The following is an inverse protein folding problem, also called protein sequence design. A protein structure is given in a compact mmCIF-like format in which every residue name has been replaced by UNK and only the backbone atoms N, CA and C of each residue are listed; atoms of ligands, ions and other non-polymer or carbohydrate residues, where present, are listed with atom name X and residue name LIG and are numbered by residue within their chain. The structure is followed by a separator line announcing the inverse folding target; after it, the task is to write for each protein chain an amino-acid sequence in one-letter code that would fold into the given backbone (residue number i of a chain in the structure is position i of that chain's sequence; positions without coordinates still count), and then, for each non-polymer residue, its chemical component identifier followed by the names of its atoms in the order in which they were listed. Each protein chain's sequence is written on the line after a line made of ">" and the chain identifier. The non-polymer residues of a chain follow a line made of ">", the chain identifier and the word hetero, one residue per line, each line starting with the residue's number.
data_IF_414369990290
#
_entry.id   IF_414369990290
#
_cell.length_a   1.000
_cell.length_b   1.000
_cell.length_c   1.000
_cell.angle_alpha   90.00
_cell.angle_beta   90.00
_cell.angle_gamma   90.00
#
_symmetry.space_group_name_H-M   'P 1'
#
loop_
_entity.id
_entity.type
_entity.pdbx_description
1 polymer ?
#
# COMPACT_ATOMS: atom_id res chain seq x y z
N UNK A 1 52.44 36.33 -33.32
CA UNK A 1 51.81 34.95 -33.32
C UNK A 1 51.28 34.45 -31.70
N UNK A 2 50.03 35.25 -31.06
CA UNK A 2 49.57 35.11 -29.78
C UNK A 2 48.57 35.44 -29.73
N UNK A 3 47.62 34.73 -29.91
CA UNK A 3 46.21 35.16 -29.83
C UNK A 3 45.42 34.52 -30.24
N UNK A 4 45.01 32.93 -29.89
CA UNK A 4 44.11 32.60 -30.37
C UNK A 4 43.81 31.36 -29.70
N UNK A 5 44.30 31.03 -28.25
CA UNK A 5 43.53 29.88 -27.53
C UNK A 5 43.01 30.28 -26.29
N UNK A 6 41.51 31.40 -26.21
CA UNK A 6 40.87 31.34 -25.45
C UNK A 6 39.82 31.22 -25.40
N UNK A 7 39.10 29.89 -26.56
CA UNK A 7 37.47 30.03 -26.21
C UNK A 7 37.06 28.80 -26.23
N UNK A 8 37.87 27.67 -25.51
CA UNK A 8 37.01 25.95 -25.56
C UNK A 8 37.17 25.98 -24.12
N UNK A 9 36.68 26.22 -23.04
CA UNK A 9 35.81 25.86 -21.73
C UNK A 9 34.99 26.42 -21.53
N UNK A 10 33.84 27.05 -21.92
CA UNK A 10 32.47 27.25 -21.58
C UNK A 10 31.46 26.47 -21.73
N UNK A 11 31.69 24.93 -21.78
CA UNK A 11 30.42 24.02 -21.93
C UNK A 11 30.12 23.80 -20.29
N UNK A 12 29.46 24.25 -19.84
CA UNK A 12 28.58 24.63 -18.57
C UNK A 12 27.51 23.76 -18.82
N UNK A 13 27.16 22.43 -18.21
CA UNK A 13 26.27 21.31 -18.16
C UNK A 13 24.75 21.89 -18.16
N UNK A 14 24.23 21.72 -19.16
CA UNK A 14 22.93 22.28 -18.94
C UNK A 14 22.35 20.78 -18.26
N UNK A 15 21.88 21.24 -17.15
CA UNK A 15 21.09 20.25 -16.25
C UNK A 15 19.89 19.72 -17.38
N UNK A 16 19.66 18.38 -18.31
CA UNK A 16 18.23 18.28 -19.02
C UNK A 16 17.32 18.40 -17.89
N UNK A 17 16.58 19.75 -17.95
CA UNK A 17 15.33 19.25 -17.06
C UNK A 17 14.57 18.62 -17.98
N UNK A 18 14.60 17.12 -17.91
CA UNK A 18 13.52 16.39 -18.14
C UNK A 18 11.94 16.62 -18.06
N UNK A 19 11.14 16.89 -19.15
CA UNK A 19 9.82 17.25 -19.00
C UNK A 19 9.27 16.16 -17.89
N UNK A 20 8.77 16.99 -17.32
CA UNK A 20 7.55 15.98 -16.35
C UNK A 20 7.03 14.45 -17.15
N UNK A 21 6.68 14.86 -18.43
CA UNK A 21 6.37 13.62 -19.19
C UNK A 21 6.98 12.59 -19.21
N UNK A 22 8.39 13.18 -19.57
CA UNK A 22 9.21 12.01 -19.90
C UNK A 22 9.53 11.08 -18.52
N UNK A 23 9.47 12.27 -17.45
CA UNK A 23 9.47 11.59 -16.20
C UNK A 23 8.59 10.47 -15.62
N UNK A 24 6.76 10.57 -15.76
CA UNK A 24 6.33 9.66 -15.94
C UNK A 24 6.23 8.74 -16.75
N UNK A 25 6.51 8.80 -17.94
CA UNK A 25 6.76 7.62 -19.01
C UNK A 25 7.94 6.78 -18.71
N UNK A 26 8.95 7.30 -17.97
CA UNK A 26 9.69 6.35 -17.40
C UNK A 26 9.26 5.51 -16.16
N UNK A 27 8.75 5.64 -15.45
CA UNK A 27 8.00 4.93 -13.98
C UNK A 27 6.51 4.26 -14.59
N UNK A 28 6.27 5.04 -15.63
CA UNK A 28 4.71 4.15 -16.25
C UNK A 28 5.64 2.61 -16.69
N UNK A 29 6.98 3.14 -17.53
CA UNK A 29 7.21 1.49 -18.55
C UNK A 29 8.24 0.66 -17.35
N UNK A 30 8.30 1.19 -16.41
CA UNK A 30 8.59 0.14 -14.69
C UNK A 30 7.24 -0.46 -14.25
N UNK A 31 6.16 0.35 -14.41
CA UNK A 31 5.13 -0.27 -13.85
C UNK A 31 4.89 -1.59 -14.83
N UNK A 32 4.35 -1.14 -16.23
CA UNK A 32 4.06 -1.92 -17.44
C UNK A 32 4.89 -3.07 -17.36
N UNK A 33 6.51 -3.29 -17.38
CA UNK A 33 7.09 -4.42 -17.13
C UNK A 33 6.75 -5.27 -16.23
N UNK A 34 6.71 -4.92 -14.89
CA UNK A 34 6.25 -5.44 -13.76
C UNK A 34 4.81 -5.84 -14.08
N UNK A 35 4.03 -5.73 -14.30
CA UNK A 35 2.45 -6.02 -14.65
C UNK A 35 2.49 -6.73 -15.71
N UNK A 36 3.43 -6.95 -16.62
CA UNK A 36 3.43 -8.18 -17.97
C UNK A 36 4.32 -9.20 -17.11
N UNK A 37 5.12 -9.04 -16.52
CA UNK A 37 5.98 -10.05 -15.95
C UNK A 37 4.93 -10.70 -14.82
N UNK A 38 4.37 -10.20 -13.63
CA UNK A 38 3.35 -10.92 -12.50
C UNK A 38 1.93 -11.38 -13.86
N UNK A 39 1.43 -10.96 -15.21
CA UNK A 39 0.94 -11.61 -15.51
C UNK A 39 1.56 -12.88 -16.52
N UNK A 40 2.98 -12.82 -16.53
CA UNK A 40 3.38 -13.86 -17.34
C UNK A 40 3.57 -15.37 -16.19
N UNK A 41 3.19 -15.49 -15.22
CA UNK A 41 3.20 -16.02 -13.56
C UNK A 41 1.88 -16.18 -12.90
N UNK A 42 0.86 -16.63 -14.13
CA UNK A 42 -0.78 -16.92 -13.12
C UNK A 42 -0.81 -17.77 -12.18
N UNK A 43 0.23 -18.71 -12.14
CA UNK A 43 -0.37 -19.51 -11.15
C UNK A 43 0.11 -18.95 -9.93
N UNK A 44 1.75 -18.30 -9.84
CA UNK A 44 1.82 -17.33 -8.57
C UNK A 44 1.02 -16.84 -8.11
N UNK A 45 0.17 -15.84 -9.17
CA UNK A 45 -0.91 -14.81 -8.81
C UNK A 45 -2.09 -15.92 -8.02
N UNK A 46 -2.42 -16.76 -8.43
CA UNK A 46 -3.68 -17.91 -7.96
C UNK A 46 -3.34 -18.25 -6.64
N UNK A 47 -2.05 -18.85 -6.44
CA UNK A 47 -1.55 -19.60 -5.26
C UNK A 47 -1.68 -18.27 -4.22
N UNK A 48 -1.28 -17.20 -4.32
CA UNK A 48 -1.01 -15.94 -3.52
C UNK A 48 -2.33 -15.61 -3.32
N UNK A 49 -3.58 -15.87 -3.92
CA UNK A 49 -4.89 -15.71 -4.23
C UNK A 49 -5.63 -16.83 -2.71
N UNK A 50 -5.07 -17.50 -2.66
CA UNK A 50 -5.56 -19.22 -2.31
C UNK A 50 -5.51 -18.67 -0.77
N UNK A 51 -5.13 -17.76 -0.10
CA UNK A 51 -5.11 -17.60 1.28
C UNK A 51 -6.06 -16.55 1.47
N UNK A 52 -6.35 -16.30 0.84
CA UNK A 52 -8.16 -15.34 0.95
C UNK A 52 -9.05 -16.38 1.25
N UNK A 53 -9.52 -17.44 0.64
CA UNK A 53 -10.28 -18.11 1.39
C UNK A 53 -10.37 -18.74 2.43
N UNK A 54 -8.79 -18.93 2.75
CA UNK A 54 -8.64 -19.76 4.45
C UNK A 54 -9.35 -18.96 5.00
N UNK A 55 -8.68 -17.44 4.95
CA UNK A 55 -9.27 -15.98 6.09
C UNK A 55 -10.87 -15.94 5.89
N UNK A 56 -11.62 -15.64 4.25
CA UNK A 56 -13.13 -15.95 4.54
C UNK A 56 -13.32 -17.38 5.10
N UNK A 57 -12.81 -18.18 5.36
CA UNK A 57 -13.81 -19.42 6.16
C UNK A 57 -13.75 -19.04 7.13
N UNK A 58 -12.39 -18.92 8.20
CA UNK A 58 -12.29 -18.69 9.11
C UNK A 58 -13.12 -17.46 10.31
N UNK A 59 -13.34 -16.61 9.10
CA UNK A 59 -14.40 -15.26 9.40
C UNK A 59 -16.00 -15.59 9.37
N UNK A 60 -15.81 -16.37 8.21
CA UNK A 60 -17.39 -17.00 7.90
C UNK A 60 -17.92 -17.65 9.57
N UNK A 61 -16.73 -18.57 9.99
CA UNK A 61 -17.26 -19.60 10.73
C UNK A 61 -17.04 -18.57 12.50
N UNK A 62 -16.32 -17.50 12.53
CA UNK A 62 -15.96 -16.69 13.66
C UNK A 62 -17.55 -15.93 13.62
N UNK A 63 -17.57 -14.90 12.38
CA UNK A 63 -19.03 -14.24 12.75
C UNK A 63 -20.49 -14.65 12.49
N UNK A 64 -20.46 -15.89 12.23
CA UNK A 64 -21.73 -16.90 11.62
C UNK A 64 -22.30 -17.03 13.64
N UNK A 65 -21.17 -17.37 14.23
CA UNK A 65 -21.16 -17.80 15.16
C UNK A 65 -22.06 -16.96 16.50
N UNK A 66 -20.69 -15.38 16.02
CA UNK A 66 -21.17 -14.37 16.90
C UNK A 66 -22.13 -13.69 16.78
N UNK A 67 -22.74 -13.43 15.69
CA UNK A 67 -24.15 -12.90 15.12
C UNK A 67 -25.50 -14.19 15.98
N UNK A 68 -24.78 -15.53 15.27
CA UNK A 68 -26.14 -16.19 15.90
C UNK A 68 -26.14 -16.22 17.70
N UNK A 69 -25.28 -15.86 18.52
CA UNK A 69 -24.91 -15.98 19.91
C UNK A 69 -25.51 -14.31 20.43
N UNK A 70 -25.41 -13.34 19.69
CA UNK A 70 -26.30 -11.99 19.96
C UNK A 70 -27.63 -11.81 20.02
N UNK A 71 -27.89 -12.69 19.02
CA UNK A 71 -29.49 -12.87 17.82
C UNK A 71 -30.01 -11.52 17.59
N UNK A 72 -29.10 -10.64 17.37
CA UNK A 72 -29.45 -9.44 16.70
C UNK A 72 -29.18 -10.00 14.93
N UNK A 73 -30.18 -9.11 13.87
CA UNK A 73 -29.53 -9.35 12.44
C UNK A 73 -28.71 -8.24 12.29
N UNK A 74 -28.20 -7.33 13.04
CA UNK A 74 -27.31 -6.46 12.63
C UNK A 74 -25.91 -6.33 14.30
N UNK A 75 -24.95 -5.84 13.97
CA UNK A 75 -23.86 -5.32 15.40
C UNK A 75 -23.44 -4.11 14.53
N UNK A 76 -23.39 -2.90 14.90
CA UNK A 76 -23.73 -1.41 15.01
C UNK A 76 -23.95 -1.39 13.72
N UNK A 77 -25.02 -1.71 12.78
CA UNK A 77 -25.50 -1.47 11.96
C UNK A 77 -24.76 -2.02 10.31
N UNK A 78 -23.69 -2.87 10.84
CA UNK A 78 -23.84 -4.11 10.04
C UNK A 78 -24.46 -5.54 10.13
N UNK A 79 -24.99 -5.75 8.58
CA UNK A 79 -25.13 -7.19 8.84
C UNK A 79 -23.95 -8.21 8.64
N UNK A 80 -24.34 -9.28 8.99
CA UNK A 80 -23.34 -10.77 8.53
C UNK A 80 -23.30 -10.43 7.21
N UNK A 81 -23.95 -10.51 6.32
CA UNK A 81 -22.74 -10.02 4.51
C UNK A 81 -22.20 -8.96 4.36
N UNK A 82 -22.66 -7.64 5.24
CA UNK A 82 -21.63 -6.70 5.13
C UNK A 82 -20.70 -7.08 5.89
N UNK A 83 -20.47 -7.68 7.18
CA UNK A 83 -19.43 -8.02 7.45
C UNK A 83 -18.34 -8.67 6.93
N UNK A 84 -19.18 -10.04 6.30
CA UNK A 84 -18.31 -10.73 5.44
C UNK A 84 -17.47 -9.75 3.83
N UNK A 85 -18.45 -8.86 3.19
CA UNK A 85 -18.53 -7.89 2.49
C UNK A 85 -16.92 -6.96 3.21
N UNK A 86 -17.11 -6.33 3.93
CA UNK A 86 -16.07 -5.64 4.55
C UNK A 86 -14.67 -6.27 4.91
N UNK A 87 -15.01 -7.80 5.37
CA UNK A 87 -13.57 -8.32 5.69
C UNK A 87 -12.96 -8.79 4.79
N UNK A 88 -13.59 -9.37 3.24
CA UNK A 88 -13.56 -9.49 2.12
C UNK A 88 -12.18 -8.47 1.19
N UNK A 89 -13.08 -7.12 1.58
CA UNK A 89 -12.46 -5.97 0.79
C UNK A 89 -11.29 -5.32 1.66
N UNK A 90 -10.97 -5.59 3.44
CA UNK A 90 -9.37 -5.68 4.05
C UNK A 90 -8.91 -6.66 3.46
N UNK A 91 -9.20 -7.60 3.39
CA UNK A 91 -8.10 -8.54 3.22
C UNK A 91 -7.91 -8.47 1.48
N UNK A 92 -8.73 -8.08 0.86
CA UNK A 92 -7.72 -7.97 -0.25
C UNK A 92 -7.04 -7.01 -0.60
N UNK A 93 -7.19 -5.51 0.15
CA UNK A 93 -5.84 -4.72 0.56
C UNK A 93 -5.07 -5.50 1.12
N UNK A 94 -5.12 -6.04 2.37
CA UNK A 94 -4.23 -6.57 3.05
C UNK A 94 -3.07 -7.19 2.59
N UNK A 95 -3.65 -8.16 1.45
CA UNK A 95 -3.11 -9.48 1.24
C UNK A 95 -1.86 -8.95 -0.47
N UNK A 96 -2.69 -7.53 -1.03
CA UNK A 96 -1.86 -6.91 -2.28
C UNK A 96 -0.70 -6.37 -2.01
N UNK A 97 -0.29 -5.83 -0.56
CA UNK A 97 0.53 -5.08 -0.28
C UNK A 97 1.89 -5.49 -0.95
N UNK A 98 2.78 -4.59 -1.55
CA UNK A 98 3.84 -5.39 -2.20
C UNK A 98 4.64 -4.36 -0.79
N UNK A 99 5.82 -5.65 0.28
CA UNK A 99 6.61 -5.42 0.84
C UNK A 99 7.97 -4.75 0.54
N UNK A 100 8.37 -3.75 0.32
CA UNK A 100 10.05 -3.07 0.68
C UNK A 100 10.35 -3.03 1.03
N UNK A 101 10.07 -3.48 2.10
CA UNK A 101 11.33 -3.15 3.54
C UNK A 101 12.27 -4.00 3.65
N UNK A 102 12.00 -5.34 2.79
CA UNK A 102 12.93 -6.71 2.56
C UNK A 102 13.66 -6.18 1.23
N UNK A 103 13.12 -5.49 0.11
CA UNK A 103 14.20 -5.23 -0.52
C UNK A 103 15.04 -4.41 -0.38
N UNK A 104 14.41 -3.46 0.36
CA UNK A 104 15.77 -2.19 1.10
C UNK A 104 16.63 -2.92 2.09
N UNK A 105 16.10 -3.51 3.05
CA UNK A 105 16.95 -4.33 4.08
C UNK A 105 18.19 -4.80 2.92
N UNK A 106 17.60 -5.99 2.03
CA UNK A 106 18.51 -6.88 1.41
C UNK A 106 19.75 -5.52 0.90
N UNK A 107 19.26 -4.84 -0.01
CA UNK A 107 19.93 -3.75 -0.73
C UNK A 107 20.56 -2.80 -0.14
N UNK A 108 20.46 -2.78 1.08
CA UNK A 108 21.57 -2.19 2.14
C UNK A 108 22.25 -2.87 2.68
N UNK A 109 22.49 -4.10 3.11
CA UNK A 109 23.19 -5.38 3.49
C UNK A 109 24.00 -5.79 2.59
N UNK A 110 23.79 -5.61 0.95
CA UNK A 110 24.63 -6.40 0.11
C UNK A 110 25.44 -4.80 -0.36
N UNK A 111 24.78 -3.77 0.45
CA UNK A 111 25.59 -2.33 -0.59
C UNK A 111 25.03 -2.35 -2.40
N UNK A 112 24.01 -2.80 -2.52
CA UNK A 112 23.64 -2.51 -3.99
C UNK A 112 22.95 -1.13 -3.79
N UNK A 113 22.65 -0.91 -3.08
CA UNK A 113 21.57 0.48 -3.10
C UNK A 113 22.59 2.00 -3.47
N UNK A 114 24.04 1.72 -2.73
CA UNK A 114 25.14 2.64 -3.36
C UNK A 114 24.91 2.76 -4.88
N UNK A 115 24.51 1.98 -5.49
CA UNK A 115 25.05 1.90 -7.07
C UNK A 115 23.58 2.47 -7.77
N UNK A 116 22.08 1.96 -6.90
CA UNK A 116 21.01 1.95 -7.21
C UNK A 116 20.87 3.82 -6.93
N UNK A 117 21.62 4.30 -6.01
CA UNK A 117 21.26 5.59 -5.94
C UNK A 117 22.18 6.70 -6.79
N UNK A 118 22.89 6.16 -6.88
CA UNK A 118 23.91 7.01 -8.62
C UNK A 118 23.39 6.13 -9.79
N UNK A 119 22.08 6.15 -9.88
CA UNK A 119 21.58 6.39 -11.10
C UNK A 119 20.59 7.47 -11.55
N UNK A 120 20.12 7.80 -12.55
CA UNK A 120 19.41 9.20 -12.80
C UNK A 120 17.96 8.42 -12.77
N UNK A 121 17.46 8.11 -11.35
CA UNK A 121 16.27 7.78 -11.52
C UNK A 121 15.40 8.26 -9.58
N UNK A 122 14.49 8.44 -9.55
CA UNK A 122 14.48 8.66 -8.20
C UNK A 122 13.85 6.90 -7.59
N UNK A 123 14.80 6.56 -6.40
CA UNK A 123 14.88 5.22 -6.20
C UNK A 123 13.45 4.96 -5.62
N UNK A 124 13.02 5.94 -5.24
CA UNK A 124 11.47 5.76 -4.15
C UNK A 124 10.60 5.82 -4.89
N UNK A 125 10.61 6.42 -5.89
CA UNK A 125 9.35 6.40 -7.28
C UNK A 125 9.94 5.33 -8.53
N UNK A 126 11.16 4.64 -8.42
CA UNK A 126 11.37 3.22 -8.93
C UNK A 126 10.40 2.25 -8.22
N UNK A 127 11.11 2.42 -7.10
CA UNK A 127 9.85 0.89 -6.07
C UNK A 127 8.88 1.10 -6.15
N UNK A 128 8.02 2.44 -6.01
CA UNK A 128 6.61 2.83 -5.81
C UNK A 128 6.05 1.79 -7.32
N UNK A 129 6.54 2.36 -8.37
CA UNK A 129 5.82 2.03 -9.12
C UNK A 129 6.12 0.48 -9.83
N UNK A 130 7.20 -0.33 -9.49
CA UNK A 130 7.10 -1.54 -9.36
C UNK A 130 6.19 -2.09 -8.45
N UNK A 131 6.03 -1.75 -7.28
CA UNK A 131 5.55 -1.95 -5.89
C UNK A 131 3.54 -2.21 -6.51
N UNK A 132 3.25 -1.11 -7.28
CA UNK A 132 1.96 -0.85 -7.43
C UNK A 132 1.58 -1.70 -8.64
N UNK A 133 2.58 -2.06 -9.41
CA UNK A 133 1.75 -3.33 -10.64
C UNK A 133 2.09 -4.74 -9.81
N UNK A 134 2.57 -5.13 -8.98
CA UNK A 134 2.27 -6.28 -8.18
C UNK A 134 1.05 -5.90 -7.56
N UNK A 135 1.10 -5.26 -6.31
CA UNK A 135 -0.39 -4.85 -5.65
C UNK A 135 -1.05 -5.04 -6.49
N UNK A 136 -1.66 -4.12 -7.85
CA UNK A 136 -2.95 -4.43 -8.62
C UNK A 136 -3.39 -6.04 -9.14
N UNK A 137 -2.29 -6.88 -9.61
CA UNK A 137 -2.34 -7.94 -10.18
C UNK A 137 -3.02 -8.74 -8.97
N UNK A 138 -2.67 -8.85 -8.05
CA UNK A 138 -2.29 -9.00 -6.34
C UNK A 138 -3.68 -8.89 -5.84
N UNK A 139 -4.10 -7.95 -5.88
CA UNK A 139 -5.63 -7.37 -5.62
C UNK A 139 -6.65 -7.94 -6.36
N UNK A 140 -6.31 -7.39 -8.14
CA UNK A 140 -7.29 -8.14 -8.91
C UNK A 140 -7.70 -9.36 -8.89
N UNK A 141 -6.10 -10.65 -8.49
CA UNK A 141 -6.68 -11.81 -7.93
C UNK A 141 -7.84 -12.58 -6.86
N UNK A 142 -6.82 -11.87 -5.18
CA UNK A 142 -7.74 -11.91 -4.48
C UNK A 142 -9.04 -11.23 -4.49
N UNK A 143 -9.15 -10.06 -4.66
CA UNK A 143 -10.74 -9.56 -5.20
C UNK A 143 -11.75 -10.96 -5.82
N UNK A 144 -11.03 -11.13 -7.09
CA UNK A 144 -11.75 -12.20 -7.69
C UNK A 144 -12.19 -13.45 -6.91
N UNK A 145 -11.38 -14.15 -6.08
CA UNK A 145 -11.43 -15.12 -5.60
C UNK A 145 -12.04 -14.87 -4.40
N UNK A 146 -11.90 -13.86 -3.14
CA UNK A 146 -12.27 -13.48 -2.49
C UNK A 146 -14.19 -13.07 -2.74
N UNK A 147 -14.04 -12.56 -3.44
CA UNK A 147 -15.88 -11.94 -3.77
C UNK A 147 -16.69 -13.33 -4.48
N UNK A 148 -15.54 -14.65 -4.81
CA UNK A 148 -16.37 -15.43 -5.33
C UNK A 148 -16.76 -16.39 -4.50
N UNK A 149 -15.81 -16.37 -3.17
CA UNK A 149 -16.24 -17.31 -2.01
C UNK A 149 -16.78 -16.79 -1.45
N UNK A 150 -17.06 -15.53 -1.03
CA UNK A 150 -18.01 -14.59 -0.29
C UNK A 150 -19.39 -14.19 -0.56
N UNK A 151 -19.91 -14.18 -2.05
CA UNK A 151 -21.10 -14.82 -2.49
C UNK A 151 -21.51 -16.01 -2.51
N UNK A 152 -20.43 -17.12 -2.63
CA UNK A 152 -21.67 -18.68 -2.26
C UNK A 152 -21.34 -18.46 -1.00
N UNK A 153 -21.17 -17.61 0.20
CA UNK A 153 -21.50 -17.44 1.45
C UNK A 153 -22.65 -16.50 1.63
N UNK A 154 -22.85 -15.76 1.56
CA UNK A 154 -23.86 -14.86 1.93
C UNK A 154 -24.69 -13.85 1.05
N UNK A 155 -24.19 -14.26 -0.40
CA UNK A 155 -25.11 -13.47 -1.67
C UNK A 155 -23.90 -12.74 -2.33
N UNK A 156 -24.91 -11.87 -3.18
CA UNK A 156 -24.63 -11.07 -3.93
C UNK A 156 -23.72 -9.85 -3.23
N UNK A 157 -22.74 -9.17 -3.64
CA UNK A 157 -21.70 -7.99 -3.36
C UNK A 157 -23.01 -6.29 -3.45
N UNK A 158 -22.35 -5.90 -2.50
CA UNK A 158 -23.00 -4.22 -2.32
C UNK A 158 -22.99 -3.58 -4.03
N UNK A 159 -23.90 -2.60 -4.23
CA UNK A 159 -24.09 -1.98 -5.76
C UNK A 159 -22.49 -1.94 -5.94
N UNK A 160 -22.70 -1.69 -7.15
CA UNK A 160 -21.53 -0.90 -8.17
C UNK A 160 -20.94 0.27 -7.67
N UNK A 161 -21.26 1.31 -6.68
CA UNK A 161 -20.79 2.74 -6.48
C UNK A 161 -20.16 2.10 -4.87
N UNK A 162 -19.93 0.74 -4.62
CA UNK A 162 -19.29 0.55 -3.72
C UNK A 162 -17.78 0.06 -4.43
N UNK A 163 -17.81 -0.58 -4.90
CA UNK A 163 -16.48 -1.01 -6.33
C UNK A 163 -15.74 0.01 -6.52
N UNK A 164 -16.84 1.32 -7.47
CA UNK A 164 -16.00 2.48 -7.58
C UNK A 164 -15.52 3.28 -6.35
N UNK A 165 -16.16 3.35 -5.39
CA UNK A 165 -15.32 4.01 -4.46
C UNK A 165 -14.40 4.10 -3.86
N UNK A 166 -14.28 2.13 -3.75
CA UNK A 166 -13.17 1.58 -2.53
C UNK A 166 -12.49 1.17 -3.70
N UNK A 167 -12.23 1.28 -5.23
CA UNK A 167 -11.26 1.14 -5.47
C UNK A 167 -10.55 2.46 -5.85
N UNK A 168 -11.40 3.38 -6.01
CA UNK A 168 -10.29 5.14 -5.88
C UNK A 168 -9.45 4.87 -4.67
N UNK A 169 -10.20 4.50 -2.92
CA UNK A 169 -9.58 4.99 -1.92
C UNK A 169 -8.38 3.98 -1.80
N UNK A 170 -8.73 2.42 -2.73
CA UNK A 170 -7.46 1.67 -2.69
C UNK A 170 -6.22 2.10 -3.22
N UNK A 171 -6.34 2.91 -4.40
CA UNK A 171 -5.32 3.51 -4.66
C UNK A 171 -4.15 4.04 -3.80
N UNK A 172 -4.67 5.12 -2.75
CA UNK A 172 -4.44 5.92 -1.86
C UNK A 172 -4.13 5.03 -0.78
N UNK A 173 -4.42 3.98 -0.28
CA UNK A 173 -4.09 2.69 0.73
C UNK A 173 -2.44 2.37 0.01
N UNK A 174 -2.69 2.01 -0.99
CA UNK A 174 -1.37 1.39 -1.47
C UNK A 174 -0.20 2.59 -1.59
N UNK A 175 -0.31 4.28 -1.48
CA UNK A 175 0.34 4.97 -1.54
C UNK A 175 0.74 4.85 -0.12
N UNK A 176 -0.01 5.43 0.86
CA UNK A 176 0.17 5.32 2.12
C UNK A 176 0.79 3.91 2.88
N UNK A 177 0.51 3.03 2.36
CA UNK A 177 1.19 1.73 2.66
C UNK A 177 3.03 1.28 2.49
N UNK A 178 2.66 2.13 1.10
CA UNK A 178 4.30 1.92 0.26
C UNK A 178 4.63 3.30 1.19
N UNK A 179 4.39 4.15 1.77
CA UNK A 179 5.07 5.20 2.34
C UNK A 179 5.53 4.90 4.23
N UNK A 180 4.80 3.88 4.60
CA UNK A 180 5.52 3.28 5.99
C UNK A 180 6.36 2.06 5.09
N UNK A 181 6.19 1.30 4.14
CA UNK A 181 7.25 0.24 3.74
C UNK A 181 8.23 0.63 3.28
N UNK A 182 8.65 2.22 3.16
CA UNK A 182 9.79 2.82 2.87
C UNK A 182 10.60 3.45 4.08
N UNK A 183 9.62 3.83 5.00
CA UNK A 183 10.27 4.14 6.43
C UNK A 183 11.16 3.08 6.60
N UNK A 184 10.30 1.83 7.08
CA UNK A 184 10.89 0.35 7.43
C UNK A 184 12.34 0.43 6.75
N UNK A 185 11.91 0.03 5.09
CA UNK A 185 13.25 0.21 4.48
C UNK A 185 14.50 1.28 4.59
N UNK A 186 14.18 2.07 4.85
CA UNK A 186 14.80 3.52 4.98
C UNK A 186 15.43 3.09 6.37
N UNK A 187 15.30 2.48 7.69
CA UNK A 187 15.41 2.55 9.25
C UNK A 187 16.70 1.55 8.85
N UNK A 188 16.84 0.45 8.12
CA UNK A 188 17.69 -0.66 7.42
C UNK A 188 19.25 0.44 7.62
N UNK A 189 18.93 1.26 7.16
CA UNK A 189 20.61 2.31 7.29
C UNK A 189 21.23 2.55 8.55
N UNK A 190 20.22 2.22 9.45
CA UNK A 190 20.57 2.68 11.02
C UNK A 190 20.86 0.95 11.80
N UNK A 191 19.63 0.90 11.53
CA UNK A 191 19.85 -1.04 12.30
C UNK A 191 19.94 -1.81 11.70
N UNK A 192 20.17 -1.57 10.41
CA UNK A 192 20.43 -3.37 9.02
C UNK A 192 19.24 -4.23 8.64
N UNK A 193 18.55 -4.56 10.52
CA UNK A 193 17.59 -5.68 10.46
C UNK A 193 16.49 -5.06 10.44
N UNK A 194 15.23 -5.17 9.82
CA UNK A 194 14.29 -4.76 9.73
C UNK A 194 12.87 -4.84 9.94
N UNK A 195 12.87 -6.66 9.97
CA UNK A 195 12.10 -7.58 10.44
C UNK A 195 11.09 -7.09 11.26
N UNK A 196 11.58 -6.70 13.13
CA UNK A 196 11.02 -6.26 13.75
C UNK A 196 9.90 -5.00 13.76
N UNK A 197 10.54 -4.05 12.88
CA UNK A 197 9.29 -2.98 12.54
C UNK A 197 8.30 -3.19 11.75
N UNK A 198 8.69 -4.15 10.62
CA UNK A 198 7.60 -4.68 9.53
C UNK A 198 6.50 -5.59 10.10
N UNK A 199 7.10 -6.35 11.70
CA UNK A 199 6.29 -7.43 12.18
C UNK A 199 5.00 -6.26 13.05
N UNK A 200 5.37 -5.51 13.67
CA UNK A 200 4.93 -4.37 14.60
C UNK A 200 3.71 -3.76 13.83
N UNK A 201 4.35 -3.34 12.53
CA UNK A 201 3.58 -2.57 11.79
C UNK A 201 2.64 -3.48 11.27
N UNK A 202 3.02 -4.97 10.61
CA UNK A 202 1.58 -5.44 10.16
C UNK A 202 0.65 -5.57 11.71
N UNK A 203 0.79 -5.94 12.64
CA UNK A 203 0.46 -5.90 13.94
C UNK A 203 -0.98 -4.72 14.13
N UNK A 204 -0.20 -3.56 13.67
CA UNK A 204 -1.15 -2.13 13.87
C UNK A 204 -2.41 -2.26 12.62
N UNK A 205 -1.46 -2.98 11.06
CA UNK A 205 -2.59 -2.55 10.28
C UNK A 205 -4.08 -4.24 11.06
N UNK A 206 -3.11 -4.71 11.08
CA UNK A 206 -4.06 -6.48 11.83
C UNK A 206 -5.71 -6.37 12.97
N UNK A 207 -4.83 -4.93 13.93
CA UNK A 207 -5.86 -4.41 14.87
C UNK A 207 -6.22 -3.32 14.74
N UNK A 208 -5.52 -1.72 14.11
CA UNK A 208 -6.07 -0.92 14.14
C UNK A 208 -6.33 -0.50 13.07
N UNK A 209 -6.25 -1.10 11.60
CA UNK A 209 -6.56 -1.00 10.74
C UNK A 209 -7.81 -1.80 10.35
N UNK A 210 -8.47 -2.41 11.46
CA UNK A 210 -9.71 -3.01 11.23
C UNK A 210 -9.50 -4.86 10.68
N UNK A 211 -8.56 -5.13 10.16
CA UNK A 211 -8.46 -6.40 9.17
C UNK A 211 -9.50 -7.48 10.10
N UNK A 212 -9.08 -7.99 11.27
CA UNK A 212 -9.66 -9.12 12.14
C UNK A 212 -11.35 -8.75 12.54
N UNK A 213 -11.61 -7.36 12.81
CA UNK A 213 -12.67 -6.73 13.52
C UNK A 213 -12.83 -5.45 12.87
N UNK A 214 -13.68 -5.47 12.18
CA UNK A 214 -14.53 -4.02 11.96
C UNK A 214 -14.59 -2.89 12.68
N UNK A 215 -13.72 -1.55 12.51
CA UNK A 215 -13.67 -0.88 13.75
C UNK A 215 -15.29 -0.64 14.41
N UNK A 216 -16.42 -0.22 13.26
CA UNK A 216 -17.28 -0.42 13.97
C UNK A 216 -17.54 -1.44 15.12
N UNK A 217 -17.01 -2.11 15.75
CA UNK A 217 -17.17 -2.81 16.67
C UNK A 217 -16.41 -2.68 17.72
N UNK A 218 -15.26 -1.84 17.73
CA UNK A 218 -14.77 -1.50 18.76
C UNK A 218 -15.51 -0.57 19.90
N UNK A 219 -14.98 -0.78 21.03
CA UNK A 219 -15.59 -0.23 22.29
C UNK A 219 -15.03 1.38 21.81
N UNK A 220 -15.51 2.40 22.19
CA UNK A 220 -15.27 4.05 21.73
C UNK A 220 -14.02 4.38 21.93
N UNK A 221 -13.46 4.04 22.63
CA UNK A 221 -12.21 4.48 22.97
C UNK A 221 -10.83 4.01 22.28
N UNK A 222 -11.07 2.56 21.87
CA UNK A 222 -10.32 2.25 20.81
C UNK A 222 -10.89 2.59 19.12
N UNK A 223 -12.06 2.70 19.28
CA UNK A 223 -12.43 3.46 18.15
C UNK A 223 -11.77 4.44 17.86
N UNK A 224 -11.96 5.36 18.59
CA UNK A 224 -11.18 7.17 18.74
C UNK A 224 -9.93 6.62 18.54
N UNK A 225 -9.12 5.67 19.00
CA UNK A 225 -7.99 5.76 18.63
C UNK A 225 -7.12 5.17 17.21
N UNK A 226 -8.14 4.33 16.64
CA UNK A 226 -7.77 3.46 15.39
C UNK A 226 -8.39 4.17 14.08
N UNK A 227 -9.40 5.00 14.57
CA UNK A 227 -9.85 6.45 13.49
C UNK A 227 -8.47 7.70 13.50
N UNK A 228 -8.01 7.85 14.55
CA UNK A 228 -6.60 8.96 14.46
C UNK A 228 -5.42 8.77 14.12
N UNK A 229 -5.63 7.29 13.85
CA UNK A 229 -4.20 6.58 13.16
C UNK A 229 -4.15 6.18 11.96
N UNK A 230 -2.96 6.68 11.20
CA UNK A 230 -3.19 6.13 9.46
C UNK A 230 -3.44 4.72 9.14
N UNK A 231 -3.60 3.73 9.90
CA UNK A 231 -3.54 2.28 9.70
C UNK A 231 -5.23 2.05 9.28
N UNK A 232 -6.32 2.81 10.32
CA UNK A 232 -7.72 2.73 9.75
C UNK A 232 -7.99 2.76 8.54
N UNK A 233 -7.03 4.24 7.59
CA UNK A 233 -7.22 4.60 6.32
C UNK A 233 -6.38 4.02 5.25
N UNK A 234 -5.75 2.92 5.85
CA UNK A 234 -5.28 2.44 5.14
C UNK A 234 -6.55 0.74 4.14
N UNK A 235 -7.02 0.36 5.61
CA UNK A 235 -7.43 -0.80 5.64
C UNK A 235 -9.12 -0.72 5.56
N UNK A 236 -9.74 -0.02 7.07
CA UNK A 236 -10.75 0.25 6.91
C UNK A 236 -11.39 1.32 6.22
N UNK A 237 -10.99 2.13 6.23
CA UNK A 237 -11.36 3.69 4.92
C UNK A 237 -12.07 2.62 3.82
N UNK A 238 -11.20 2.19 2.71
CA UNK A 238 -11.63 1.67 1.57
C UNK A 238 -12.92 0.46 1.85
N UNK A 239 -12.65 -0.56 2.80
CA UNK A 239 -13.30 -1.34 3.10
C UNK A 239 -14.68 -1.25 3.98
N UNK A 240 -14.87 -0.37 4.19
CA UNK A 240 -15.91 0.45 4.68
C UNK A 240 -16.69 1.09 3.83
N UNK A 241 -16.12 1.73 3.00
CA UNK A 241 -16.73 2.71 1.45
C UNK A 241 -17.39 1.59 0.62
N UNK A 242 -16.92 0.18 0.79
CA UNK A 242 -17.43 -0.80 -0.04
C UNK A 242 -18.89 -1.10 0.45
N UNK A 243 -18.93 -1.42 1.16
CA UNK A 243 -20.08 -1.98 2.06
C UNK A 243 -21.04 -1.21 2.32
N UNK A 244 -20.86 0.56 2.84
CA UNK A 244 -22.05 1.28 2.81
C UNK A 244 -21.17 2.28 2.14
N UNK A 245 -21.00 2.76 0.75
CA UNK A 245 -20.85 3.89 -0.20
C UNK A 245 -21.78 5.34 0.24
N UNK A 246 -21.07 6.69 0.61
CA UNK A 246 -21.71 7.46 0.31
C UNK A 246 -20.53 9.00 0.10
N UNK A 247 -20.96 9.89 -0.43
CA UNK A 247 -20.24 10.81 -0.61
C UNK A 247 -19.32 11.28 0.09
N UNK A 248 -20.18 11.81 1.48
CA UNK A 248 -19.89 11.73 2.36
C UNK A 248 -18.76 11.12 3.20
N UNK A 249 -18.89 9.82 3.16
CA UNK A 249 -17.80 9.05 4.10
C UNK A 249 -16.38 9.02 2.89
N UNK A 250 -16.59 9.15 1.36
CA UNK A 250 -15.76 9.12 0.31
C UNK A 250 -14.92 10.25 0.91
N UNK A 251 -15.40 11.73 1.03
CA UNK A 251 -15.08 13.05 1.08
C UNK A 251 -13.81 12.89 2.66
N UNK A 252 -14.80 12.15 3.41
CA UNK A 252 -14.19 11.85 4.61
C UNK A 252 -12.76 11.07 4.32
N UNK A 253 -12.87 10.06 3.79
CA UNK A 253 -11.79 9.25 3.89
C UNK A 253 -10.77 9.15 2.82
N UNK A 254 -11.08 10.08 2.47
CA UNK A 254 -10.22 10.92 0.76
C UNK A 254 -9.01 11.74 1.59
N UNK A 255 -9.95 12.34 2.36
CA UNK A 255 -9.44 13.87 2.99
C UNK A 255 -8.12 12.84 4.28
N UNK A 256 -8.43 12.68 4.95
CA UNK A 256 -7.71 11.28 5.75
C UNK A 256 -6.86 10.79 4.90
N UNK A 257 -6.45 9.99 4.24
CA UNK A 257 -5.84 9.22 3.18
C UNK A 257 -5.06 10.50 3.09
N UNK A 258 -5.31 11.53 2.63
CA UNK A 258 -4.64 12.70 1.78
C UNK A 258 -3.84 13.54 3.12
N UNK A 259 -4.18 13.76 4.42
CA UNK A 259 -3.30 14.29 5.26
C UNK A 259 -2.54 13.85 6.04
N UNK A 260 -2.47 12.07 5.81
CA UNK A 260 -1.53 10.95 6.29
C UNK A 260 -0.67 10.52 5.51
N UNK A 261 -0.95 10.78 3.85
CA UNK A 261 0.03 11.08 3.10
C UNK A 261 1.15 12.06 3.01
N UNK A 262 0.12 13.16 3.37
CA UNK A 262 1.24 14.41 3.57
C UNK A 262 1.96 14.33 4.64
N UNK A 263 2.02 13.65 5.89
CA UNK A 263 2.68 13.49 7.12
C UNK A 263 3.73 12.39 6.98
N UNK A 264 3.14 11.35 6.45
CA UNK A 264 4.25 10.11 6.34
C UNK A 264 5.05 10.38 5.40
N UNK A 265 4.66 10.81 4.15
CA UNK A 265 5.24 10.97 2.90
C UNK A 265 6.03 12.27 2.66
N UNK A 266 5.67 13.42 4.07
CA UNK A 266 6.82 14.35 4.41
C UNK A 266 7.84 13.52 5.04
N UNK A 267 7.62 13.18 5.78
CA UNK A 267 8.36 12.00 6.96
C UNK A 267 9.57 11.24 5.60
N UNK A 268 9.17 10.47 5.21
CA UNK A 268 9.94 9.82 4.74
C UNK A 268 10.86 10.84 3.26
N UNK A 269 10.22 11.71 2.74
CA UNK A 269 10.80 12.63 1.99
C UNK A 269 12.37 13.29 2.44
N UNK A 270 12.00 13.85 3.91
CA UNK A 270 13.04 13.82 4.98
C UNK A 270 14.19 13.06 5.09
N UNK A 271 13.66 11.98 5.63
CA UNK A 271 14.21 11.04 5.77
C UNK A 271 15.20 10.38 5.14
N UNK A 272 14.66 10.05 3.98
CA UNK A 272 15.23 9.88 2.42
C UNK A 272 16.26 10.63 2.17
N UNK A 273 16.03 12.21 1.83
CA UNK A 273 17.03 13.12 1.98
C UNK A 273 18.57 13.30 2.55
N UNK A 274 18.27 12.84 3.82
CA UNK A 274 19.52 12.69 4.54
C UNK A 274 20.15 11.39 4.49
N UNK A 275 19.39 10.65 4.49
CA UNK A 275 20.05 9.11 3.69
C UNK A 275 21.14 8.90 2.58
N UNK A 276 20.67 9.99 1.56
CA UNK A 276 21.30 10.18 0.48
C UNK A 276 22.34 10.69 0.42
N UNK A 277 22.63 12.11 1.18
CA UNK A 277 23.30 12.72 1.44
C UNK A 277 24.54 12.64 2.70
N UNK A 278 24.19 11.51 3.18
CA UNK A 278 24.96 10.85 4.30
C UNK A 278 25.89 9.71 3.19
N UNK A 279 25.76 8.85 2.24
CA UNK A 279 25.69 8.42 1.24
C UNK A 279 26.89 8.69 0.27
N UNK A 280 26.68 9.75 -0.04
CA UNK A 280 27.35 11.09 -1.06
C UNK A 280 28.60 10.95 -0.32
N UNK A 281 28.96 11.22 0.88
CA UNK A 281 30.09 11.70 1.64
C UNK A 281 31.16 10.69 1.66
N UNK A 282 30.45 9.30 2.12
CA UNK A 282 31.25 8.41 2.03
C UNK A 282 31.51 7.61 0.88
N UNK A 283 31.25 7.74 -0.46
CA UNK A 283 31.31 6.61 -1.61
C UNK A 283 31.89 7.61 -2.65
N UNK A 284 32.03 8.82 -2.31
CA UNK A 284 32.76 10.08 -3.74
C UNK A 284 31.87 9.78 -4.19
#
# INVERSE_FOLDING_TARGET
>A
MRSKEAGALTGVGRVREHSAAAVAGKYWAVFRTQLLNSLAYPLDLLGRSLLIVLFMWIFMNLWRVTYGATGESSIAGLTLADTMWYLMMAEAVMLSKHDLSETFSEQVKDGSVAYLLNKPFNFILYHFAAGLGDSLLAFGGNLLVGSAVVWLMVGPPPGLTGWIFAGAAVVLSWLLDFCFSALIGLSAFVVEETNAFRWIYQKFLLLLGGVLIPIDFFPAWLQTISLNLPFAWIIYGPARLFVDPSLARLGHVFLQQCIWLAVVGGIVWVIYRRVVARLVINGG
#
